data_IF_438703255533
#
_entry.id   IF_438703255533
#
_cell.length_a   1.000
_cell.length_b   1.000
_cell.length_c   1.000
_cell.angle_alpha   90.00
_cell.angle_beta   90.00
_cell.angle_gamma   90.00
#
_symmetry.space_group_name_H-M   'P 1'
#
loop_
_entity.id
_entity.type
_entity.pdbx_description
1 polymer ?
#
# COMPACT_ATOMS: atom_id res chain seq x y z
N UNK A 1 -18.82 -3.00 8.67
CA UNK A 1 -17.90 -3.83 8.65
C UNK A 1 -16.81 -3.84 9.25
N UNK A 2 -16.23 -4.33 10.17
CA UNK A 2 -15.27 -4.42 10.93
C UNK A 2 -13.61 -5.01 10.14
N UNK A 3 -12.86 -4.33 9.88
CA UNK A 3 -11.49 -4.75 9.51
C UNK A 3 -11.17 -6.33 9.49
N UNK A 4 -11.72 -6.58 11.17
CA UNK A 4 -10.96 -8.06 11.30
C UNK A 4 -12.03 -9.37 10.68
N UNK A 5 -13.17 -8.69 10.36
CA UNK A 5 -14.12 -9.68 9.31
C UNK A 5 -13.50 -9.92 8.30
N UNK A 6 -12.89 -9.17 7.75
CA UNK A 6 -11.93 -9.51 6.09
C UNK A 6 -10.64 -10.52 6.50
N UNK A 7 -10.71 -10.89 5.30
CA UNK A 7 -9.42 -12.36 5.36
C UNK A 7 -8.23 -11.58 5.01
N UNK A 8 -7.98 -10.63 6.08
CA UNK A 8 -6.31 -10.11 6.04
C UNK A 8 -5.78 -11.07 7.49
N UNK A 9 -4.59 -10.85 7.07
CA UNK A 9 -3.30 -12.16 7.64
C UNK A 9 -3.07 -11.03 9.46
N UNK A 10 -2.52 -11.36 10.27
CA UNK A 10 -2.66 -10.93 11.01
C UNK A 10 -1.50 -9.93 11.54
N UNK A 11 -0.29 -9.71 10.32
CA UNK A 11 0.64 -8.62 10.37
C UNK A 11 -0.57 -7.18 9.73
N UNK A 12 -1.06 -7.45 9.03
CA UNK A 12 -1.83 -6.58 8.52
C UNK A 12 -2.90 -5.93 9.47
N UNK A 13 -3.80 -6.67 10.02
CA UNK A 13 -4.63 -6.46 10.94
C UNK A 13 -3.91 -5.78 12.30
N UNK A 14 -2.52 -6.04 12.99
CA UNK A 14 -1.88 -5.50 13.97
C UNK A 14 -1.60 -4.03 13.64
N UNK A 15 -0.99 -4.14 12.43
CA UNK A 15 -0.47 -2.69 12.16
C UNK A 15 -1.90 -1.53 11.97
N UNK A 16 -2.96 -2.39 11.75
CA UNK A 16 -4.41 -1.24 11.42
C UNK A 16 -4.89 -1.27 12.89
N UNK A 17 -4.78 -1.76 13.73
CA UNK A 17 -4.98 -1.71 15.08
C UNK A 17 -3.99 -0.80 15.91
N UNK A 18 -2.96 -0.96 15.38
CA UNK A 18 -1.82 0.34 16.37
C UNK A 18 -2.25 1.42 15.41
N UNK A 19 -3.02 1.30 14.33
CA UNK A 19 -3.05 3.11 13.86
C UNK A 19 -4.62 3.12 13.76
N UNK A 20 -5.42 2.21 14.61
CA UNK A 20 -6.85 2.78 15.23
C UNK A 20 -7.66 2.44 14.09
N UNK A 21 -7.71 1.70 13.09
CA UNK A 21 -8.90 1.32 12.47
C UNK A 21 -9.49 0.54 12.56
N UNK A 22 -10.43 0.48 12.77
CA UNK A 22 -11.75 -0.48 12.97
C UNK A 22 -12.67 -0.97 12.19
N UNK A 23 -13.12 -0.07 11.74
CA UNK A 23 -14.40 0.11 10.64
C UNK A 23 -13.77 0.30 9.16
N UNK A 24 -14.52 -0.40 8.53
CA UNK A 24 -14.24 -0.19 7.29
C UNK A 24 -14.85 1.09 6.42
N UNK A 25 -14.56 1.58 5.68
CA UNK A 25 -15.55 2.91 5.18
C UNK A 25 -16.52 1.88 3.91
N UNK A 26 -17.56 2.23 2.99
CA UNK A 26 -18.13 1.58 2.20
C UNK A 26 -17.04 0.96 0.93
N UNK A 27 -15.88 2.04 0.39
CA UNK A 27 -15.63 1.67 -0.35
C UNK A 27 -14.34 0.78 -0.24
N UNK A 28 -13.80 0.58 1.11
CA UNK A 28 -12.93 -0.64 1.76
C UNK A 28 -13.69 -1.96 1.82
N UNK A 29 -14.87 -1.77 2.35
CA UNK A 29 -16.02 -3.03 2.33
C UNK A 29 -16.13 -4.01 0.99
N UNK A 30 -16.70 -3.07 -0.02
CA UNK A 30 -16.76 -3.56 -1.12
C UNK A 30 -15.39 -3.61 -2.36
N UNK A 31 -14.51 -2.86 -2.03
CA UNK A 31 -13.33 -3.21 -3.02
C UNK A 31 -12.26 -4.31 -2.29
N UNK A 32 -11.98 -4.35 -1.39
CA UNK A 32 -11.27 -5.27 -0.47
C UNK A 32 -11.49 -6.65 -1.09
N UNK A 33 -12.35 -7.51 -0.65
CA UNK A 33 -12.48 -8.40 -0.68
C UNK A 33 -12.36 -9.11 -1.91
N UNK A 34 -13.08 -7.93 -3.43
CA UNK A 34 -12.43 -8.12 -4.75
C UNK A 34 -11.35 -8.82 -4.68
N UNK A 35 -10.46 -7.60 -4.47
CA UNK A 35 -8.99 -7.32 -4.27
C UNK A 35 -8.35 -8.81 -4.48
N UNK A 36 -8.65 -9.17 -3.04
CA UNK A 36 -8.44 -10.23 -2.43
C UNK A 36 -8.16 -11.66 -3.15
N UNK A 37 -9.58 -11.72 -3.96
CA UNK A 37 -9.84 -12.51 -4.64
C UNK A 37 -8.69 -12.84 -6.13
N UNK A 38 -7.96 -11.54 -6.37
CA UNK A 38 -7.47 -11.50 -7.30
C UNK A 38 -7.87 -11.12 -8.72
N UNK A 39 -8.58 -10.79 -8.77
CA UNK A 39 -9.76 -9.65 -9.33
C UNK A 39 -9.23 -8.02 -9.83
N UNK A 40 -9.70 -8.12 -10.91
CA UNK A 40 -9.40 -6.46 -11.77
C UNK A 40 -10.78 -5.55 -10.99
N UNK A 41 -10.08 -4.73 -11.10
CA UNK A 41 -11.24 -3.73 -10.47
C UNK A 41 -10.88 -2.12 -10.66
N UNK A 42 -12.69 -1.58 -10.76
CA UNK A 42 -12.48 0.07 -11.33
C UNK A 42 -13.16 0.19 -9.92
N UNK A 43 -12.35 1.42 -8.80
CA UNK A 43 -13.46 1.84 -8.02
C UNK A 43 -13.45 3.41 -8.08
N UNK A 44 -14.69 3.90 -7.76
CA UNK A 44 -14.97 5.41 -7.73
C UNK A 44 -15.51 6.12 -6.28
N UNK A 45 -14.65 6.22 -5.87
CA UNK A 45 -15.14 6.75 -4.62
C UNK A 45 -14.63 8.48 -4.17
N UNK A 46 -15.58 9.71 -3.60
CA UNK A 46 -14.84 10.67 -3.39
C UNK A 46 -13.78 10.60 -2.10
N UNK A 47 -12.88 12.12 -2.58
CA UNK A 47 -11.75 12.10 -1.70
C UNK A 47 -11.97 12.31 -0.35
N UNK A 48 -11.03 10.94 0.45
CA UNK A 48 -11.38 11.05 2.08
C UNK A 48 -12.20 9.79 2.67
N UNK A 49 -12.95 8.97 1.79
CA UNK A 49 -13.28 8.08 1.99
C UNK A 49 -12.74 6.57 2.31
N UNK A 50 -11.13 7.06 1.82
CA UNK A 50 -9.66 5.22 2.77
C UNK A 50 -10.02 4.75 0.79
N UNK A 51 -9.57 5.44 0.10
CA UNK A 51 -9.56 4.27 -1.45
C UNK A 51 -7.98 3.82 -1.24
N UNK A 52 -7.00 4.74 -0.60
CA UNK A 52 -5.94 4.28 -0.30
C UNK A 52 -5.86 3.01 0.19
N UNK A 53 -6.54 3.09 1.88
CA UNK A 53 -6.02 1.93 2.25
C UNK A 53 -6.97 0.85 1.22
N UNK A 54 -8.20 0.59 0.75
CA UNK A 54 -8.91 -0.10 -0.16
C UNK A 54 -7.67 -0.67 -1.01
N UNK A 55 -6.46 -0.07 -1.26
CA UNK A 55 -5.86 -1.51 -2.48
C UNK A 55 -4.71 -1.24 -1.66
N UNK A 56 -3.92 -0.45 -0.71
CA UNK A 56 -2.81 -0.67 -0.01
C UNK A 56 -3.32 -2.09 0.86
N UNK A 57 -4.53 -2.40 1.50
CA UNK A 57 -4.27 -3.48 2.41
C UNK A 57 -4.07 -4.95 1.78
N UNK A 58 -4.96 -4.94 0.65
CA UNK A 58 -4.79 -6.38 0.07
C UNK A 58 -3.18 -6.45 -0.83
N UNK A 59 -3.21 -5.43 -1.32
CA UNK A 59 -1.41 -5.85 -1.78
C UNK A 59 -0.44 -5.92 -0.45
N UNK A 60 -0.47 -5.27 1.08
CA UNK A 60 0.47 -5.66 1.78
C UNK A 60 0.05 -7.22 2.00
N UNK A 61 -0.97 -7.39 1.83
CA UNK A 61 -1.23 -8.48 2.55
C UNK A 61 -1.23 -9.76 1.50
N UNK A 62 -0.80 -9.35 0.50
CA UNK A 62 -0.50 -10.51 -0.10
C UNK A 62 1.04 -10.89 -0.27
N UNK A 63 1.50 -9.46 -0.28
CA UNK A 63 3.11 -9.36 0.49
C UNK A 63 3.25 -10.48 1.24
N UNK A 64 2.66 -10.31 2.65
CA UNK A 64 3.26 -10.48 3.59
C UNK A 64 2.78 -11.89 3.87
N UNK A 65 1.41 -12.78 2.66
CA UNK A 65 1.73 -13.51 2.90
C UNK A 65 3.05 -14.65 2.01
N UNK A 66 4.69 -13.89 1.57
CA UNK A 66 5.23 -14.13 0.79
C UNK A 66 5.28 -15.10 -0.85
N UNK A 67 6.42 -15.86 -1.31
CA UNK A 67 6.19 -16.34 -2.58
C UNK A 67 6.70 -15.44 -3.65
N UNK A 68 6.74 -14.11 -3.90
CA UNK A 68 7.23 -13.55 -4.28
C UNK A 68 8.66 -13.09 -4.56
N UNK A 69 9.33 -12.61 -5.82
CA UNK A 69 10.68 -12.27 -5.63
C UNK A 69 11.24 -11.03 -4.37
N UNK A 70 12.11 -11.17 -3.56
CA UNK A 70 12.52 -10.42 -2.62
C UNK A 70 13.21 -9.07 -3.37
N UNK A 71 13.80 -8.94 -3.98
CA UNK A 71 14.73 -7.97 -5.16
C UNK A 71 14.17 -7.59 -6.57
N UNK A 72 12.95 -7.65 -6.55
CA UNK A 72 12.19 -7.10 -7.43
C UNK A 72 11.01 -5.86 -7.36
N UNK A 73 10.29 -5.03 -7.99
CA UNK A 73 9.58 -4.85 -7.76
C UNK A 73 7.95 -5.82 -8.38
N UNK A 74 7.05 -6.10 -7.29
CA UNK A 74 6.12 -6.59 -7.14
C UNK A 74 5.15 -5.81 -7.18
N UNK A 75 5.04 -4.30 -6.94
CA UNK A 75 3.56 -3.81 -7.18
C UNK A 75 4.26 -2.39 -7.93
N UNK A 76 3.13 -1.54 -8.39
CA UNK A 76 3.56 -0.32 -8.88
C UNK A 76 2.65 0.44 -8.78
N UNK A 77 2.62 1.58 -7.59
CA UNK A 77 1.20 2.26 -7.79
C UNK A 77 1.24 3.78 -8.81
N UNK A 78 0.79 4.07 -8.70
CA UNK A 78 0.46 5.46 -10.19
C UNK A 78 -0.09 6.30 -9.63
N UNK A 79 0.15 7.91 -9.14
CA UNK A 79 -0.37 8.81 -8.68
C UNK A 79 -0.24 10.08 -9.38
N UNK A 80 -1.74 10.91 -10.13
CA UNK A 80 -1.24 12.41 -10.53
C UNK A 80 -0.43 13.43 -10.22
N UNK A 81 -0.26 13.21 -8.90
CA UNK A 81 0.91 13.95 -7.82
C UNK A 81 2.03 13.36 -7.11
N UNK A 82 2.72 14.25 -7.29
CA UNK A 82 4.12 14.06 -6.61
C UNK A 82 3.53 14.20 -4.54
N UNK A 83 2.66 15.20 -4.54
CA UNK A 83 1.69 15.13 -3.11
C UNK A 83 1.35 13.84 -2.54
N UNK A 84 0.35 13.65 -3.43
CA UNK A 84 -0.11 12.12 -3.26
C UNK A 84 0.61 11.15 -3.15
N UNK A 85 1.81 11.00 -4.11
CA UNK A 85 2.26 9.43 -3.83
C UNK A 85 3.19 9.67 -2.33
N UNK A 86 3.54 11.13 -1.77
CA UNK A 86 4.16 11.20 -0.72
C UNK A 86 3.36 10.16 0.63
N UNK A 87 1.80 10.87 0.72
CA UNK A 87 0.85 10.22 1.00
C UNK A 87 0.64 8.86 1.40
N UNK A 88 0.38 8.65 -0.34
CA UNK A 88 0.68 6.90 -0.08
C UNK A 88 1.90 6.34 0.22
N UNK A 89 2.66 7.41 0.34
CA UNK A 89 4.19 6.34 0.94
C UNK A 89 3.82 6.58 2.38
N UNK A 90 3.58 7.32 2.61
CA UNK A 90 3.62 7.27 4.67
C UNK A 90 2.43 6.59 4.93
N UNK A 91 1.21 6.49 4.11
CA UNK A 91 0.20 5.68 4.72
C UNK A 91 0.58 4.18 4.20
N UNK A 92 1.77 3.72 3.87
CA UNK A 92 2.50 2.56 3.16
C UNK A 92 3.40 2.09 4.32
N UNK A 93 4.00 3.08 5.01
CA UNK A 93 5.02 2.82 5.82
C UNK A 93 4.08 2.57 7.25
N UNK A 94 3.09 3.00 7.89
CA UNK A 94 1.96 2.73 8.64
C UNK A 94 1.57 1.21 8.41
N UNK A 95 0.50 1.05 7.90
CA UNK A 95 0.39 -0.29 7.35
C UNK A 95 1.13 -2.10 7.59
N UNK A 96 2.64 -1.35 6.88
CA UNK A 96 3.32 -2.16 6.71
C UNK A 96 4.24 -3.00 8.18
N UNK A 97 4.40 -1.69 8.47
CA UNK A 97 4.62 -1.74 10.04
C UNK A 97 4.94 -2.98 10.99
N UNK A 98 4.81 -3.90 10.68
CA UNK A 98 4.59 -5.22 11.48
C UNK A 98 5.07 -6.47 10.32
N UNK A 99 5.36 -5.90 9.08
CA UNK A 99 5.72 -7.04 7.81
C UNK A 99 6.96 -6.57 7.31
N UNK A 100 7.79 -7.21 6.28
CA UNK A 100 9.36 -7.39 6.08
C UNK A 100 8.59 -6.45 4.38
N UNK A 101 8.01 -5.66 4.15
CA UNK A 101 7.30 -5.20 3.44
C UNK A 101 8.52 -3.81 2.90
N UNK A 102 8.51 -3.32 1.80
CA UNK A 102 9.37 -2.43 1.15
C UNK A 102 9.31 -1.42 0.19
N UNK A 103 8.88 -0.37 0.00
CA UNK A 103 8.28 1.03 -0.45
C UNK A 103 9.54 2.08 -0.99
N UNK A 104 9.29 2.41 -2.16
CA UNK A 104 10.15 3.77 -2.57
C UNK A 104 9.00 5.11 -3.38
N UNK A 105 8.64 6.03 -2.87
CA UNK A 105 8.44 6.96 -3.69
C UNK A 105 9.41 7.40 -4.65
N UNK A 106 8.40 7.33 -5.74
CA UNK A 106 9.48 8.26 -6.84
C UNK A 106 8.62 9.52 -8.10
N UNK A 107 9.32 10.28 -7.38
CA UNK A 107 8.56 11.21 -8.24
C UNK A 107 9.36 12.47 -8.50
N UNK A 108 9.04 13.44 -9.52
CA UNK A 108 10.02 14.95 -9.92
C UNK A 108 10.15 15.90 -9.29
N UNK A 109 11.38 16.87 -9.11
CA UNK A 109 11.06 18.52 -8.65
C UNK A 109 12.00 18.33 -7.33
N UNK A 110 12.49 17.04 -7.16
CA UNK A 110 13.93 17.04 -6.25
C UNK A 110 14.94 17.50 -6.67
N UNK A 111 15.59 17.42 -5.27
CA UNK A 111 17.02 17.72 -5.60
C UNK A 111 18.21 16.77 -5.93
N UNK A 112 19.20 16.65 -6.26
CA UNK A 112 20.03 15.71 -6.69
C UNK A 112 20.09 14.74 -5.29
N UNK A 113 20.27 15.09 -4.52
CA UNK A 113 20.43 13.83 -3.49
C UNK A 113 19.38 13.20 -3.24
N UNK A 114 18.11 13.59 -2.99
CA UNK A 114 16.59 13.09 -3.03
C UNK A 114 16.78 12.16 -4.34
N UNK A 115 17.14 12.34 -5.33
CA UNK A 115 17.06 11.88 -7.06
C UNK A 115 18.43 10.27 -6.63
N UNK A 116 19.32 10.77 -6.02
CA UNK A 116 19.90 9.45 -5.99
C UNK A 116 19.40 8.61 -5.22
N UNK A 117 19.05 9.03 -3.82
CA UNK A 117 17.93 8.35 -2.71
C UNK A 117 17.29 7.50 -3.26
N UNK A 118 16.56 7.79 -4.64
CA UNK A 118 15.15 6.81 -5.11
C UNK A 118 15.93 6.23 -6.01
N UNK A 119 16.94 6.19 -7.03
CA UNK A 119 17.54 5.72 -7.32
C UNK A 119 18.17 4.28 -7.11
N UNK A 120 19.09 4.80 -5.77
CA UNK A 120 19.29 3.72 -4.75
C UNK A 120 18.11 2.47 -4.45
N UNK A 121 17.62 3.14 -4.22
CA UNK A 121 16.40 2.14 -3.90
C UNK A 121 15.60 1.35 -4.57
N UNK A 122 15.31 1.71 -5.78
CA UNK A 122 15.05 0.93 -7.04
C UNK A 122 16.10 0.14 -6.96
N UNK A 123 17.47 0.08 -7.10
CA UNK A 123 18.69 -0.44 -7.74
C UNK A 123 18.73 -1.70 -6.50
N UNK A 124 18.48 -1.40 -4.89
CA UNK A 124 18.49 -2.27 -4.25
C UNK A 124 17.60 -3.28 -4.62
N UNK A 125 16.43 -2.98 -4.82
CA UNK A 125 15.22 -3.32 -4.85
C UNK A 125 14.02 -3.34 -3.66
N UNK A 126 12.43 -2.79 -3.98
CA UNK A 126 11.86 -2.29 -3.32
C UNK A 126 10.44 -3.36 -3.42
N UNK A 127 9.65 -3.52 -2.65
CA UNK A 127 8.22 -4.13 -3.30
C UNK A 127 7.64 -3.67 -3.94
N UNK A 128 7.32 -2.28 -3.34
CA UNK A 128 6.46 -1.41 -3.85
C UNK A 128 6.89 -0.01 -4.76
N UNK A 129 6.97 0.04 -5.34
CA UNK A 129 6.68 1.62 -6.26
C UNK A 129 6.04 2.54 -6.39
N UNK A 130 6.15 3.71 -5.85
CA UNK A 130 4.75 4.84 -5.39
C UNK A 130 4.96 5.83 -6.70
#
# INVERSE_FOLDING_TARGET
MKFSELELNANVLDALDAMRFDECTPIQEQAIPIILEGKDLIAVAQTGTGKTAAFLLPILNKLSEGGHPEDAINCVIMSPTRELAQQIDQQMEGFSYFMPASSVAVYGGNDGILFEQQKKGLTLGADVVI
#
